data_IF_193974223532
#
_entry.id   IF_193974223532
#
_cell.length_a   1.000
_cell.length_b   1.000
_cell.length_c   1.000
_cell.angle_alpha   90.00
_cell.angle_beta   90.00
_cell.angle_gamma   90.00
#
_symmetry.space_group_name_H-M   'P 1'
#
loop_
_entity.id
_entity.type
_entity.pdbx_description
1 polymer ?
#
# COMPACT_ATOMS: atom_id res chain seq x y z
N UNK A 1 17.20 8.76 -12.53
CA UNK A 1 16.54 8.22 -10.67
C UNK A 1 14.90 8.19 -10.92
N UNK A 2 14.25 7.64 -10.88
CA UNK A 2 12.78 7.94 -10.75
C UNK A 2 12.19 7.50 -9.28
N UNK A 3 11.04 8.44 -9.18
CA UNK A 3 10.48 8.53 -7.99
C UNK A 3 10.39 7.04 -7.35
N UNK A 4 9.65 6.15 -7.72
CA UNK A 4 10.26 4.95 -7.19
C UNK A 4 11.33 4.63 -6.39
N UNK A 5 12.25 4.69 -7.28
CA UNK A 5 13.90 4.63 -6.81
C UNK A 5 14.21 5.27 -5.85
N UNK A 6 13.76 6.19 -5.68
CA UNK A 6 13.94 7.23 -3.99
C UNK A 6 12.73 6.62 -3.21
N UNK A 7 11.71 6.10 -3.12
CA UNK A 7 10.62 5.30 -2.90
C UNK A 7 11.24 4.46 -1.51
N UNK A 8 11.63 3.60 -2.29
CA UNK A 8 11.93 2.22 -2.15
C UNK A 8 12.67 1.56 -0.88
N UNK A 9 13.84 2.58 -0.62
CA UNK A 9 14.41 2.30 0.86
C UNK A 9 14.10 2.95 1.38
N UNK A 10 12.85 3.81 1.74
CA UNK A 10 11.97 4.23 2.53
C UNK A 10 11.06 3.53 3.11
N UNK A 11 10.31 3.05 2.22
CA UNK A 11 9.47 2.00 2.22
C UNK A 11 9.50 0.96 2.51
N UNK A 12 10.81 0.52 2.30
CA UNK A 12 11.30 -0.41 3.03
C UNK A 12 11.90 -1.19 4.24
N UNK A 13 12.50 0.09 4.78
CA UNK A 13 12.75 0.58 5.57
C UNK A 13 11.56 0.83 6.86
N UNK A 14 10.31 1.05 6.27
CA UNK A 14 9.46 1.61 7.18
C UNK A 14 8.91 0.12 7.51
N UNK A 15 8.64 -0.86 6.55
CA UNK A 15 8.51 -2.32 6.89
C UNK A 15 8.75 -2.87 7.25
N UNK A 16 9.98 -3.01 7.46
CA UNK A 16 11.25 -3.71 8.67
C UNK A 16 10.77 -3.31 10.17
N UNK A 17 10.76 -2.36 10.24
CA UNK A 17 10.65 -1.60 11.39
C UNK A 17 9.52 -1.60 12.13
N UNK A 18 8.40 -1.56 11.25
CA UNK A 18 7.11 -1.43 12.07
C UNK A 18 6.65 -2.96 11.77
N UNK A 19 6.85 -3.56 10.59
CA UNK A 19 6.56 -5.14 10.09
C UNK A 19 4.72 -4.89 9.94
N UNK A 20 4.12 -6.02 9.81
CA UNK A 20 3.06 -6.05 8.55
C UNK A 20 1.76 -6.82 9.42
N UNK A 21 1.92 -6.66 10.72
CA UNK A 21 0.98 -7.00 11.50
C UNK A 21 -0.21 -6.18 11.68
N UNK A 22 -0.17 -4.76 12.23
CA UNK A 22 -1.03 -4.16 12.05
C UNK A 22 -0.98 -2.94 10.76
N UNK A 23 -2.20 -3.46 10.19
CA UNK A 23 -1.83 -2.42 9.36
C UNK A 23 -2.30 -0.57 8.89
N UNK A 24 -2.90 -0.25 10.84
CA UNK A 24 -3.18 0.55 10.81
C UNK A 24 -1.91 1.16 11.32
N UNK A 25 -1.24 1.12 11.78
CA UNK A 25 0.19 1.01 12.48
C UNK A 25 1.53 1.68 10.97
N UNK A 26 1.04 0.41 10.53
CA UNK A 26 1.72 0.87 8.92
C UNK A 26 1.62 1.75 7.80
N UNK A 27 0.27 2.27 8.12
CA UNK A 27 -0.21 3.08 7.53
C UNK A 27 0.04 4.59 7.87
N UNK A 28 0.03 4.67 9.03
CA UNK A 28 0.92 6.08 9.93
C UNK A 28 1.73 5.93 9.41
N UNK A 29 2.60 4.90 9.68
CA UNK A 29 4.06 5.06 9.60
C UNK A 29 4.55 5.45 8.07
N UNK A 30 4.04 4.95 7.28
CA UNK A 30 4.16 5.27 5.86
C UNK A 30 3.86 6.85 5.76
N UNK A 31 3.09 7.04 5.77
CA UNK A 31 2.20 8.30 5.60
C UNK A 31 3.08 9.37 6.68
N UNK A 32 4.05 8.93 7.39
CA UNK A 32 5.13 9.95 8.36
C UNK A 32 6.07 9.96 7.68
N UNK A 33 6.52 9.02 6.93
CA UNK A 33 7.30 8.95 6.55
C UNK A 33 8.06 9.48 4.99
N UNK A 34 7.05 9.72 4.37
CA UNK A 34 6.84 10.93 3.34
C UNK A 34 7.74 12.00 3.11
N UNK A 35 8.52 11.82 1.55
CA UNK A 35 9.52 12.77 2.30
C UNK A 35 9.64 14.43 0.83
N UNK A 36 8.57 14.24 0.16
CA UNK A 36 8.30 14.96 -1.00
C UNK A 36 7.44 15.91 -0.58
N UNK A 37 6.71 16.43 0.46
CA UNK A 37 6.05 17.36 1.32
C UNK A 37 4.49 17.22 1.03
N UNK A 38 4.29 17.66 0.00
CA UNK A 38 2.71 17.64 -0.53
C UNK A 38 2.38 16.11 -1.15
N UNK A 39 1.65 15.63 -1.11
CA UNK A 39 0.65 14.02 -1.82
C UNK A 39 0.06 14.27 -2.70
N UNK A 40 1.10 15.10 -3.85
CA UNK A 40 0.32 15.36 -4.66
C UNK A 40 1.39 14.64 -6.03
N UNK A 41 0.54 14.71 -7.45
CA UNK A 41 1.40 14.62 -8.46
C UNK A 41 1.81 13.07 -8.79
N UNK A 42 2.84 13.22 -9.53
CA UNK A 42 3.82 12.06 -9.61
C UNK A 42 4.39 11.41 -8.80
N UNK A 43 4.83 12.23 -7.61
CA UNK A 43 5.68 11.40 -6.59
C UNK A 43 5.30 10.59 -5.93
N UNK A 44 3.72 11.28 -5.28
CA UNK A 44 3.03 10.25 -4.35
C UNK A 44 1.90 8.75 -5.35
N UNK A 45 2.18 9.13 -6.05
CA UNK A 45 1.87 7.96 -7.22
C UNK A 45 2.49 7.01 -7.01
N UNK A 46 3.47 7.43 -7.38
CA UNK A 46 4.99 6.72 -7.45
C UNK A 46 5.29 5.42 -5.69
N UNK A 47 5.20 6.11 -5.02
CA UNK A 47 5.68 6.09 -3.39
C UNK A 47 3.51 5.29 -3.03
N UNK A 48 2.97 5.27 -3.72
CA UNK A 48 1.60 4.13 -3.80
C UNK A 48 2.14 3.10 -4.33
N UNK A 49 2.19 3.28 -5.33
CA UNK A 49 3.33 2.33 -6.64
C UNK A 49 3.52 1.21 -5.56
N UNK A 50 4.80 1.45 -5.05
CA UNK A 50 5.92 1.46 -4.49
C UNK A 50 5.82 0.18 -3.37
N UNK A 51 4.80 0.76 -2.58
CA UNK A 51 4.47 0.32 -0.99
C UNK A 51 3.39 -0.64 -1.65
N UNK A 52 2.73 -0.77 -2.69
CA UNK A 52 2.02 -1.85 -3.45
C UNK A 52 2.73 -2.78 -3.38
N UNK A 53 3.98 -2.59 -4.42
CA UNK A 53 4.71 -3.65 -4.65
C UNK A 53 5.20 -4.51 -3.43
N UNK A 54 5.67 -3.59 -2.50
CA UNK A 54 6.59 -4.45 -1.09
C UNK A 54 5.66 -5.06 -0.47
N UNK A 55 4.36 -4.42 -0.42
CA UNK A 55 3.08 -5.49 0.52
C UNK A 55 2.76 -6.76 -0.64
N UNK A 56 2.76 -6.63 -1.70
CA UNK A 56 2.51 -7.55 -2.55
C UNK A 56 0.54 -7.50 -2.69
N UNK A 57 0.29 -6.81 -1.52
CA UNK A 57 -1.75 -6.97 -1.48
C UNK A 57 -1.49 -4.92 -1.80
N UNK A 58 -3.09 -4.33 -2.00
CA UNK A 58 -3.00 -2.63 -1.71
C UNK A 58 -3.22 -2.88 -0.23
N UNK A 59 -2.72 -1.31 0.72
CA UNK A 59 -2.51 -1.31 1.62
C UNK A 59 -3.58 -0.82 2.59
N UNK A 60 -4.87 -0.52 1.07
CA UNK A 60 -6.25 -0.59 1.67
C UNK A 60 -6.75 -2.37 1.11
N UNK A 61 -7.25 -3.28 2.24
CA UNK A 61 -8.01 -4.22 1.08
C UNK A 61 -9.41 -3.52 0.70
N UNK A 62 -9.53 -4.07 -0.41
CA UNK A 62 -10.71 -4.27 -1.13
C UNK A 62 -11.95 -3.96 0.52
N UNK A 63 -13.57 -3.36 0.24
CA UNK A 63 -14.02 -3.38 1.16
C UNK A 63 -15.06 -4.54 0.51
N UNK A 64 -14.87 -5.91 0.94
CA UNK A 64 -15.65 -6.98 0.91
C UNK A 64 -17.15 -6.26 0.57
N UNK A 65 -17.81 -6.01 -0.75
CA UNK A 65 -19.19 -5.51 -0.34
C UNK A 65 -19.86 -7.36 -0.25
N UNK A 66 -20.35 -7.59 1.00
CA UNK A 66 -21.15 -8.38 1.11
C UNK A 66 -22.41 -8.55 -0.02
N UNK A 67 -22.78 -7.38 -0.75
CA UNK A 67 -23.77 -7.59 -2.11
C UNK A 67 -23.38 -7.83 -3.02
N UNK A 68 -21.95 -7.88 -3.36
CA UNK A 68 -21.22 -8.89 -4.46
C UNK A 68 -21.20 -10.15 -4.55
N UNK A 69 -22.41 -11.01 -5.25
CA UNK A 69 -22.46 -12.63 -5.10
C UNK A 69 -21.80 -12.64 -6.27
N UNK A 70 -20.22 -12.10 -7.16
CA UNK A 70 -19.65 -12.54 -8.18
C UNK A 70 -18.52 -13.59 -7.58
N UNK A 71 -19.18 -13.73 -6.63
CA UNK A 71 -18.76 -15.06 -6.12
C UNK A 71 -18.86 -16.57 -6.30
N UNK A 72 -20.40 -16.03 -6.19
CA UNK A 72 -21.40 -17.42 -6.11
C UNK A 72 -21.52 -17.87 -6.97
N UNK A 73 -21.19 -17.27 -8.15
CA UNK A 73 -20.83 -17.61 -9.75
C UNK A 73 -19.88 -19.05 -10.22
N UNK A 74 -19.56 -18.69 -9.28
CA UNK A 74 -17.93 -20.00 -9.22
C UNK A 74 -18.13 -21.35 -8.79
N UNK A 75 -18.55 -21.47 -7.57
CA UNK A 75 -19.00 -22.71 -6.88
C UNK A 75 -20.03 -23.69 -7.33
N UNK A 76 -19.35 -24.75 -8.07
CA UNK A 76 -20.23 -25.92 -8.67
C UNK A 76 -20.28 -26.89 -7.38
N UNK A 77 -21.62 -26.82 -6.86
CA UNK A 77 -22.35 -28.01 -5.65
C UNK A 77 -21.70 -29.08 -6.12
#
# INVERSE_FOLDING_TARGET
MSWADAAAPIVAQVIRQVGRTDMRVLRKALVSAYPWGERENAPYKAWLAEIRRQLGHPLNAPKADPANRQIDLFDPR
#
